data_IF_683713162902
#
_entry.id   IF_683713162902
#
_cell.length_a   1.000
_cell.length_b   1.000
_cell.length_c   1.000
_cell.angle_alpha   90.00
_cell.angle_beta   90.00
_cell.angle_gamma   90.00
#
_symmetry.space_group_name_H-M   'P 1'
#
loop_
_entity.id
_entity.type
_entity.pdbx_description
1 polymer ?
#
# COMPACT_ATOMS: atom_id res chain seq x y z
N UNK A 1 36.26 6.46 -18.29
CA UNK A 1 35.70 5.85 -17.94
C UNK A 1 35.06 5.20 -16.57
N UNK A 2 33.92 5.98 -16.31
CA UNK A 2 33.46 5.52 -15.30
C UNK A 2 32.60 4.26 -15.44
N UNK A 3 33.44 3.47 -14.55
CA UNK A 3 32.73 2.24 -13.77
C UNK A 3 31.14 2.61 -13.01
N UNK A 4 30.27 2.24 -13.56
CA UNK A 4 28.62 1.84 -13.05
C UNK A 4 29.35 1.20 -12.14
N UNK A 5 28.96 1.78 -10.64
CA UNK A 5 29.01 0.34 -9.77
C UNK A 5 27.56 0.44 -9.75
N UNK A 6 27.40 -1.35 -9.96
CA UNK A 6 26.43 -1.83 -9.82
C UNK A 6 26.08 -2.26 -8.46
N UNK A 7 25.32 -1.54 -7.55
CA UNK A 7 24.73 -1.81 -6.33
C UNK A 7 23.51 -2.58 -6.48
N UNK A 8 23.78 -4.02 -6.31
CA UNK A 8 22.95 -5.09 -5.83
C UNK A 8 21.90 -4.50 -5.13
N UNK A 9 20.58 -4.69 -5.41
CA UNK A 9 19.80 -4.40 -4.25
C UNK A 9 18.96 -5.56 -3.34
N UNK A 10 20.19 -6.24 -3.00
CA UNK A 10 19.56 -7.35 -2.16
C UNK A 10 19.93 -7.47 -0.94
N UNK A 11 18.97 -7.35 0.04
CA UNK A 11 19.07 -7.90 1.50
C UNK A 11 18.67 -6.10 2.94
N UNK A 12 18.97 -5.04 2.18
CA UNK A 12 18.74 -3.98 3.07
C UNK A 12 17.13 -3.24 3.27
N UNK A 13 16.52 -3.81 2.33
CA UNK A 13 15.37 -2.77 1.99
C UNK A 13 14.08 -3.45 3.24
N UNK A 14 14.56 -4.37 3.58
CA UNK A 14 13.62 -5.48 4.26
C UNK A 14 12.87 -5.26 5.75
N UNK A 15 13.69 -4.14 6.44
CA UNK A 15 12.73 -4.09 7.60
C UNK A 15 12.85 -2.59 8.09
N UNK A 16 12.71 -1.72 7.44
CA UNK A 16 12.59 -0.83 8.14
C UNK A 16 11.01 -0.58 8.98
N UNK A 17 10.79 -0.72 10.14
CA UNK A 17 9.41 -0.71 10.64
C UNK A 17 8.59 0.97 10.23
N UNK A 18 9.43 1.41 10.01
CA UNK A 18 9.01 2.90 9.27
C UNK A 18 8.37 3.61 7.99
N UNK A 19 8.58 2.49 7.55
CA UNK A 19 7.85 2.07 6.07
C UNK A 19 6.72 1.35 6.01
N UNK A 20 6.41 0.87 6.92
CA UNK A 20 5.22 -0.23 6.74
C UNK A 20 3.89 0.91 7.90
N UNK A 21 2.90 0.62 7.40
CA UNK A 21 1.73 0.62 7.97
C UNK A 21 0.54 -0.32 7.69
N UNK A 22 -0.44 -0.82 8.34
CA UNK A 22 -1.35 -1.91 8.89
C UNK A 22 -2.78 -0.63 8.91
N UNK A 23 -3.69 -1.05 7.84
CA UNK A 23 -5.25 -1.01 8.52
C UNK A 23 -6.45 -1.68 8.11
N UNK A 24 -7.22 -2.08 7.81
CA UNK A 24 -7.83 -2.68 8.10
C UNK A 24 -9.26 -1.70 7.48
N UNK A 25 -10.09 -3.03 7.02
CA UNK A 25 -11.52 -2.65 5.34
C UNK A 25 -12.00 -3.07 6.55
N UNK A 26 -13.50 -2.52 6.98
CA UNK A 26 -14.63 -2.99 7.48
C UNK A 26 -14.57 -4.56 6.74
N UNK A 27 -15.27 -5.87 7.60
CA UNK A 27 -15.34 -7.15 7.06
C UNK A 27 -16.70 -7.05 6.02
N UNK A 28 -17.78 -6.08 5.97
CA UNK A 28 -18.98 -6.36 5.70
C UNK A 28 -18.34 -5.10 4.43
N UNK A 29 -18.57 -5.41 3.00
CA UNK A 29 -18.40 -5.03 2.08
C UNK A 29 -17.71 -5.29 0.55
N UNK A 30 -18.25 -4.98 -0.47
CA UNK A 30 -17.62 -5.36 -1.67
C UNK A 30 -16.43 -5.08 -1.98
N UNK A 31 -15.68 -6.21 -2.00
CA UNK A 31 -13.99 -6.37 -2.27
C UNK A 31 -13.81 -5.75 -3.72
N UNK A 32 -13.89 -6.86 -4.70
CA UNK A 32 -14.04 -6.83 -5.79
C UNK A 32 -14.12 -5.44 -6.29
N UNK A 33 -15.51 -5.03 -6.22
CA UNK A 33 -16.36 -3.87 -6.36
C UNK A 33 -15.13 -2.43 -5.67
N UNK A 34 -14.57 -2.47 -4.96
CA UNK A 34 -13.75 -2.20 -4.18
C UNK A 34 -12.76 -2.05 -5.36
N UNK A 35 -12.24 -3.15 -5.26
CA UNK A 35 -10.69 -3.22 -6.32
C UNK A 35 -10.82 -2.32 -7.41
N UNK A 36 -12.26 -2.75 -8.22
CA UNK A 36 -12.30 -2.26 -9.49
C UNK A 36 -12.54 -0.34 -9.40
N UNK A 37 -12.30 -0.08 -7.98
CA UNK A 37 -12.69 1.41 -7.83
C UNK A 37 -11.41 1.93 -7.61
N UNK A 38 -10.71 1.39 -7.16
CA UNK A 38 -9.13 2.04 -6.04
C UNK A 38 -8.09 2.28 -7.14
N UNK A 39 -8.67 2.06 -9.31
CA UNK A 39 -8.06 2.64 -9.82
C UNK A 39 -8.12 4.13 -9.98
N UNK A 40 -9.14 4.81 -9.70
CA UNK A 40 -9.82 5.85 -9.68
C UNK A 40 -9.01 7.02 -8.76
N UNK A 41 -8.41 6.09 -7.58
CA UNK A 41 -7.41 7.14 -6.92
C UNK A 41 -5.79 6.33 -6.71
N UNK A 42 -5.50 6.17 -8.26
CA UNK A 42 -3.78 6.17 -8.55
C UNK A 42 -2.90 4.49 -7.85
N UNK A 43 -4.16 3.83 -7.60
CA UNK A 43 -3.59 2.35 -7.81
C UNK A 43 -3.52 1.79 -8.50
N UNK A 44 -2.67 1.25 -9.39
CA UNK A 44 -2.52 -0.05 -10.46
C UNK A 44 -2.60 -1.41 -10.01
N UNK A 45 -3.28 -2.62 -9.98
CA UNK A 45 -2.89 -3.52 -9.40
C UNK A 45 -1.31 -4.54 -10.40
N UNK A 46 -0.25 -4.88 -9.78
CA UNK A 46 0.70 -4.93 -9.83
C UNK A 46 0.64 -6.34 -10.62
N UNK A 47 0.27 -7.73 -10.44
CA UNK A 47 0.41 -8.65 -10.67
C UNK A 47 -0.82 -9.58 -9.76
N UNK A 48 -1.89 -10.56 -10.54
CA UNK A 48 -2.51 -11.49 -9.66
C UNK A 48 -1.76 -12.58 -9.08
N UNK A 49 -0.87 -12.20 -8.01
CA UNK A 49 -0.08 -13.43 -7.86
C UNK A 49 -0.41 -14.46 -6.86
N UNK A 50 -1.67 -14.19 -6.12
CA UNK A 50 -2.12 -15.06 -5.47
C UNK A 50 -3.56 -14.95 -4.85
N UNK A 51 -4.75 -15.68 -5.01
CA UNK A 51 -6.35 -15.36 -4.55
C UNK A 51 -6.10 -14.90 -2.71
N UNK A 52 -4.79 -15.39 -2.12
CA UNK A 52 -5.02 -14.97 -1.35
C UNK A 52 -4.69 -13.55 -0.36
N UNK A 53 -3.27 -12.82 -1.62
CA UNK A 53 -2.97 -11.70 -1.33
C UNK A 53 -3.02 -10.39 -2.12
N UNK A 54 -3.76 -9.28 -2.74
CA UNK A 54 -3.11 -8.84 -4.26
C UNK A 54 -2.30 -7.62 -3.76
N UNK A 55 -1.85 -6.86 -5.06
CA UNK A 55 -0.85 -5.74 -4.54
C UNK A 55 -1.04 -4.57 -5.65
N UNK A 56 -1.07 -3.53 -5.41
CA UNK A 56 -1.06 -2.59 -6.06
C UNK A 56 0.04 -1.75 -5.52
N UNK A 57 0.21 -0.88 -6.87
CA UNK A 57 1.20 -0.03 -6.81
C UNK A 57 0.66 1.65 -6.64
N UNK A 58 0.73 2.56 -6.00
CA UNK A 58 0.35 3.97 -6.48
C UNK A 58 1.29 4.42 -7.38
N UNK A 59 0.98 5.52 -8.28
CA UNK A 59 1.38 6.29 -9.03
C UNK A 59 3.04 6.92 -8.59
N UNK A 60 2.66 6.82 -7.40
CA UNK A 60 4.26 7.87 -6.17
C UNK A 60 5.41 7.01 -5.84
N UNK A 61 4.80 5.21 -6.29
CA UNK A 61 5.75 4.34 -5.96
C UNK A 61 5.44 3.51 -4.81
N UNK A 62 4.16 4.06 -3.58
CA UNK A 62 3.55 3.59 -2.68
C UNK A 62 3.52 2.08 -3.03
N UNK A 63 3.05 1.28 -2.11
CA UNK A 63 3.12 -0.29 -2.25
C UNK A 63 1.78 -0.57 -0.95
N UNK A 64 0.31 -1.28 -1.44
CA UNK A 64 -0.53 -1.99 -0.76
C UNK A 64 -0.54 -3.27 -1.07
N UNK A 65 -0.57 -3.95 -0.42
CA UNK A 65 -1.42 -4.90 -0.38
C UNK A 65 -2.48 -5.55 0.34
N UNK A 66 -3.36 -6.36 0.24
CA UNK A 66 -4.58 -6.56 0.32
C UNK A 66 -4.97 -8.35 0.72
N UNK A 67 -5.77 -8.88 1.94
CA UNK A 67 -6.16 -10.07 2.05
C UNK A 67 -7.23 -9.61 1.93
N UNK A 68 -8.02 -10.69 0.47
CA UNK A 68 -9.50 -10.20 0.32
C UNK A 68 -10.37 -10.55 1.44
N UNK A 69 -9.48 -11.72 2.13
CA UNK A 69 -10.49 -12.86 3.10
C UNK A 69 -10.56 -12.06 4.26
N UNK A 70 -9.67 -11.18 4.79
CA UNK A 70 -9.11 -10.70 5.91
C UNK A 70 -9.39 -9.37 6.51
N UNK A 71 -10.03 -8.98 4.91
CA UNK A 71 -10.02 -6.93 4.65
C UNK A 71 -8.85 -6.37 5.72
N UNK A 72 -7.52 -6.94 6.06
CA UNK A 72 -6.59 -6.39 6.19
C UNK A 72 -5.73 -5.92 5.26
N UNK A 73 -4.96 -4.32 5.14
CA UNK A 73 -4.48 -4.04 4.47
C UNK A 73 -2.66 -3.93 4.84
N UNK A 74 -2.16 -3.46 3.85
CA UNK A 74 -0.78 -2.71 4.49
C UNK A 74 -0.31 -2.35 3.41
N UNK A 75 0.41 -0.71 3.97
CA UNK A 75 0.95 0.08 3.16
C UNK A 75 1.74 0.07 3.64
N UNK A 76 2.87 -0.06 2.20
CA UNK A 76 4.14 0.01 1.97
C UNK A 76 5.16 1.65 1.73
N UNK A 77 5.07 2.88 2.05
CA UNK A 77 5.85 3.53 1.75
C UNK A 77 6.75 3.33 1.03
N UNK A 78 7.01 4.49 -0.16
CA UNK A 78 8.28 5.13 -0.89
C UNK A 78 9.53 4.69 0.04
N UNK A 79 10.50 4.56 0.21
CA UNK A 79 12.20 4.73 0.60
C UNK A 79 11.86 5.99 0.70
N UNK A 80 11.98 6.56 -0.44
CA UNK A 80 12.71 8.19 -0.99
C UNK A 80 11.34 9.06 -0.61
N UNK A 81 10.43 8.60 0.09
CA UNK A 81 9.51 9.38 0.75
C UNK A 81 10.32 10.02 2.53
N UNK A 82 10.06 11.51 2.43
CA UNK A 82 10.96 11.76 3.95
C UNK A 82 10.97 11.39 5.09
N UNK A 83 11.43 11.29 5.94
CA UNK A 83 10.86 10.52 7.31
C UNK A 83 9.84 11.13 7.85
N UNK A 84 10.14 12.47 8.00
CA UNK A 84 8.66 12.93 8.70
C UNK A 84 7.82 13.04 8.36
N UNK A 85 7.64 12.90 6.37
CA UNK A 85 6.61 13.18 5.87
C UNK A 85 6.20 11.58 5.58
N UNK A 86 6.54 10.71 6.02
CA UNK A 86 5.64 9.33 6.05
C UNK A 86 4.08 9.12 6.79
N UNK A 87 4.35 9.23 7.85
CA UNK A 87 2.82 9.72 8.47
C UNK A 87 1.79 10.28 8.26
N UNK A 88 1.84 11.64 7.67
CA UNK A 88 1.51 12.43 6.33
C UNK A 88 0.75 11.21 5.51
N UNK A 89 1.65 11.33 4.63
CA UNK A 89 1.31 10.11 3.25
C UNK A 89 0.87 8.96 3.84
N UNK A 90 0.79 8.33 4.44
CA UNK A 90 0.08 6.98 4.91
C UNK A 90 -1.41 7.81 5.46
N UNK A 91 -1.18 8.83 5.98
CA UNK A 91 -2.65 9.16 6.27
C UNK A 91 -3.68 9.65 5.32
N UNK A 92 -2.76 10.38 4.34
CA UNK A 92 -3.39 10.73 2.80
C UNK A 92 -3.98 9.62 2.18
N UNK A 93 -3.07 8.53 2.12
CA UNK A 93 -3.38 7.21 0.98
C UNK A 93 -4.26 6.57 1.98
N UNK A 94 -4.18 5.81 3.32
CA UNK A 94 -5.81 5.89 3.71
C UNK A 94 -6.57 6.16 3.64
N UNK A 95 -7.09 8.08 3.16
CA UNK A 95 -8.13 8.56 2.71
C UNK A 95 -8.16 8.46 2.06
N UNK A 96 -7.29 8.04 0.76
CA UNK A 96 -8.04 7.73 -0.85
C UNK A 96 -8.85 6.50 -0.74
N UNK A 97 -7.95 5.57 -0.37
CA UNK A 97 -8.33 4.09 -0.09
C UNK A 97 -9.83 4.28 0.57
N UNK A 98 -9.89 4.34 1.42
CA UNK A 98 -11.39 5.02 2.10
C UNK A 98 -12.11 5.43 1.59
N UNK A 99 -12.27 6.71 0.77
CA UNK A 99 -13.22 6.98 0.21
C UNK A 99 -13.82 6.22 -1.43
N UNK A 100 -12.77 5.61 -1.30
CA UNK A 100 -13.70 4.47 -2.56
C UNK A 100 -14.38 2.97 -1.89
N UNK A 101 -13.74 2.58 -0.62
CA UNK A 101 -14.74 1.41 0.33
C UNK A 101 -16.21 2.04 0.38
N UNK A 102 -16.17 3.15 0.83
CA UNK A 102 -17.82 3.61 1.69
C UNK A 102 -17.97 2.72 2.98
N UNK A 103 -18.75 3.55 3.56
CA UNK A 103 -19.01 4.01 5.02
C UNK A 103 -17.47 3.57 6.01
N UNK A 104 -17.64 4.62 7.16
CA UNK A 104 -16.64 5.06 7.77
C UNK A 104 -16.22 3.49 8.95
N UNK A 105 -15.60 3.17 9.05
CA UNK A 105 -14.55 2.47 10.07
C UNK A 105 -13.34 2.04 10.56
N UNK A 106 -12.43 2.33 11.10
CA UNK A 106 -10.98 1.86 11.02
C UNK A 106 -9.36 2.07 11.20
N UNK A 107 -8.72 2.10 12.31
CA UNK A 107 -7.25 3.07 12.58
C UNK A 107 -6.45 2.68 11.95
N UNK A 108 -5.66 3.37 11.65
CA UNK A 108 -4.02 2.79 11.52
C UNK A 108 -3.18 2.45 12.44
N UNK A 109 -2.66 1.80 12.01
CA UNK A 109 -1.16 0.81 13.58
C UNK A 109 -0.27 0.75 12.62
N UNK A 110 1.02 1.11 13.29
CA UNK A 110 2.49 1.09 12.70
C UNK A 110 2.91 -0.18 12.98
#
# INVERSE_FOLDING_TARGET
MEQLVYLSPRRDLGCRRDLHWRAELPPEGDFEGWVSRIGEVGWAETDRGSDLLRTFQHTDGHVLIVSPRSAKLRIRIDPMTPRDAREGRVTELCGELRRVWGSYCGGIER
#
